data_IF_254093465173
#
_entry.id   IF_254093465173
#
_cell.length_a   1.000
_cell.length_b   1.000
_cell.length_c   1.000
_cell.angle_alpha   90.00
_cell.angle_beta   90.00
_cell.angle_gamma   90.00
#
_symmetry.space_group_name_H-M   'P 1'
#
loop_
_entity.id
_entity.type
_entity.pdbx_description
1 polymer ?
#
# COMPACT_ATOMS: atom_id res chain seq x y z
N UNK A 1 -65.00 11.51 -42.51
CA UNK A 1 -64.11 12.40 -43.05
C UNK A 1 -63.02 12.90 -42.10
N UNK A 2 -62.24 12.09 -41.37
CA UNK A 2 -60.81 12.53 -41.27
C UNK A 2 -59.90 13.87 -41.12
N UNK A 3 -59.91 14.05 -39.95
CA UNK A 3 -58.67 14.77 -39.65
C UNK A 3 -58.34 15.00 -38.36
N UNK A 4 -57.09 13.81 -38.11
CA UNK A 4 -55.52 13.86 -38.14
C UNK A 4 -55.25 14.59 -36.16
N UNK A 5 -54.86 13.58 -35.33
CA UNK A 5 -54.68 13.88 -34.22
C UNK A 5 -52.87 14.07 -34.06
N UNK A 6 -52.24 14.71 -34.24
CA UNK A 6 -50.92 15.03 -34.18
C UNK A 6 -50.19 14.78 -32.84
N UNK A 7 -50.27 13.79 -32.81
CA UNK A 7 -49.33 13.33 -31.61
C UNK A 7 -47.60 13.42 -30.87
N UNK A 8 -47.21 15.06 -30.60
CA UNK A 8 -46.10 15.37 -30.45
C UNK A 8 -45.55 14.47 -29.83
N UNK A 9 -44.47 13.79 -29.96
CA UNK A 9 -44.01 12.61 -29.01
C UNK A 9 -42.33 13.51 -28.90
N UNK A 10 -42.67 14.29 -27.65
CA UNK A 10 -41.81 14.56 -26.99
C UNK A 10 -40.28 13.43 -26.75
N UNK A 11 -39.59 13.63 -27.76
CA UNK A 11 -38.09 12.56 -27.34
C UNK A 11 -37.76 13.13 -26.09
N UNK A 12 -37.84 13.41 -25.19
CA UNK A 12 -36.78 13.70 -23.94
C UNK A 12 -36.04 13.28 -24.19
N UNK A 13 -34.70 12.94 -24.95
CA UNK A 13 -33.34 12.75 -24.78
C UNK A 13 -32.79 13.65 -23.37
N UNK A 14 -32.59 12.18 -22.67
CA UNK A 14 -31.80 12.19 -21.42
C UNK A 14 -30.56 12.24 -21.92
N UNK A 15 -30.04 13.85 -21.79
CA UNK A 15 -28.59 14.28 -21.70
C UNK A 15 -27.73 13.60 -20.77
N UNK A 16 -27.24 12.54 -20.84
CA UNK A 16 -25.97 12.18 -19.74
C UNK A 16 -25.41 13.16 -19.49
N UNK A 17 -26.04 14.59 -18.70
CA UNK A 17 -24.40 15.43 -18.24
C UNK A 17 -23.37 14.45 -17.69
N UNK A 18 -22.13 15.10 -18.38
CA UNK A 18 -21.24 14.76 -17.91
C UNK A 18 -21.28 15.27 -16.46
N UNK A 19 -20.99 14.47 -15.53
CA UNK A 19 -20.41 15.01 -14.47
C UNK A 19 -19.63 15.96 -14.38
N UNK A 20 -19.56 17.00 -13.64
CA UNK A 20 -18.55 17.91 -14.19
C UNK A 20 -17.45 18.08 -13.32
N UNK A 21 -16.16 18.03 -14.28
CA UNK A 21 -15.08 18.72 -13.58
C UNK A 21 -14.92 19.44 -12.36
N UNK A 22 -14.86 19.19 -11.48
CA UNK A 22 -14.66 19.97 -9.78
C UNK A 22 -13.27 19.76 -9.55
N UNK A 23 -12.34 19.58 -10.34
CA UNK A 23 -10.90 19.27 -9.31
C UNK A 23 -9.77 19.71 -10.49
N UNK A 24 -8.48 20.61 -10.00
CA UNK A 24 -8.03 20.67 -10.77
C UNK A 24 -6.57 19.11 -10.95
N UNK A 25 -6.76 18.42 -10.02
CA UNK A 25 -6.00 17.18 -10.59
C UNK A 25 -5.99 16.87 -11.00
N UNK A 26 -4.79 16.22 -12.52
CA UNK A 26 -5.28 15.14 -13.36
C UNK A 26 -4.56 13.94 -12.95
N UNK A 27 -4.55 12.59 -14.33
CA UNK A 27 -3.88 11.78 -14.25
C UNK A 27 -2.73 11.89 -14.81
N UNK A 28 -2.07 12.42 -15.58
CA UNK A 28 -1.10 12.92 -16.03
C UNK A 28 0.07 13.90 -15.18
N UNK A 29 -0.45 14.16 -14.53
CA UNK A 29 0.35 15.40 -13.83
C UNK A 29 0.35 14.58 -12.31
N UNK A 30 -1.30 14.64 -11.50
CA UNK A 30 -0.65 13.99 -10.28
C UNK A 30 -0.94 12.53 -9.87
N UNK A 31 -1.83 11.73 -10.61
CA UNK A 31 -1.97 10.30 -9.98
C UNK A 31 -1.10 9.86 -10.22
N UNK A 32 -0.58 9.67 -11.96
CA UNK A 32 0.34 8.58 -12.50
C UNK A 32 1.36 8.45 -11.58
N UNK A 33 1.96 9.99 -10.92
CA UNK A 33 2.73 9.61 -10.12
C UNK A 33 2.68 8.59 -8.87
N UNK A 34 1.63 8.92 -8.05
CA UNK A 34 1.09 7.92 -7.32
C UNK A 34 0.96 6.49 -7.35
N UNK A 35 0.06 6.26 -8.67
CA UNK A 35 0.41 5.02 -8.83
C UNK A 35 1.46 4.12 -9.07
N UNK A 36 2.55 4.78 -10.33
CA UNK A 36 3.56 4.59 -10.44
C UNK A 36 4.53 3.77 -9.15
N UNK A 37 4.41 4.76 -8.15
CA UNK A 37 4.99 4.92 -7.01
C UNK A 37 4.63 3.45 -5.80
N UNK A 38 3.24 3.57 -5.87
CA UNK A 38 2.77 2.63 -5.17
C UNK A 38 1.83 1.42 -5.72
N UNK A 39 1.81 1.36 -7.27
CA UNK A 39 0.59 0.44 -6.82
C UNK A 39 1.08 -0.28 -8.65
N UNK A 40 2.04 0.64 -9.20
CA UNK A 40 2.51 -0.22 -10.40
C UNK A 40 3.85 -1.40 -10.18
N UNK A 41 3.54 -1.86 -8.86
CA UNK A 41 4.76 -3.43 -8.88
C UNK A 41 3.54 -4.26 -9.10
N UNK A 42 2.17 -4.23 -8.58
CA UNK A 42 1.57 -5.43 -9.09
C UNK A 42 0.29 -4.47 -10.19
N UNK A 43 0.21 -3.66 -9.94
CA UNK A 43 -0.78 -3.43 -11.07
C UNK A 43 -0.53 -2.14 -12.56
N UNK A 44 0.50 -2.77 -13.23
CA UNK A 44 0.96 -3.02 -13.96
C UNK A 44 1.03 -3.57 -15.57
N UNK A 45 1.42 -3.42 -16.71
CA UNK A 45 0.87 -4.71 -17.48
C UNK A 45 2.14 -5.75 -17.43
N UNK A 46 1.56 -7.08 -17.16
CA UNK A 46 2.03 -8.48 -17.00
C UNK A 46 2.48 -8.04 -15.93
N UNK A 47 1.87 -7.41 -14.74
CA UNK A 47 1.83 -7.51 -13.23
C UNK A 47 0.87 -8.44 -12.63
N UNK A 48 1.40 -9.09 -10.82
CA UNK A 48 -0.15 -9.93 -10.69
C UNK A 48 -1.18 -9.61 -10.55
N UNK A 49 -2.03 -8.33 -10.69
CA UNK A 49 -2.63 -7.54 -10.53
C UNK A 49 -3.47 -8.10 -11.56
N UNK A 50 -5.50 -8.06 -11.74
CA UNK A 50 -5.65 -8.39 -13.19
C UNK A 50 -6.00 -7.09 -14.05
N UNK A 51 -5.14 -5.86 -14.08
CA UNK A 51 -5.48 -4.95 -14.28
C UNK A 51 -4.10 -3.93 -14.52
N UNK A 52 -4.10 -2.66 -14.99
CA UNK A 52 -2.81 -1.90 -14.91
C UNK A 52 -3.74 -0.86 -14.79
N UNK A 53 -2.74 0.29 -13.72
CA UNK A 53 -2.67 1.67 -13.60
C UNK A 53 -1.80 2.23 -14.13
N UNK A 54 -1.17 1.86 -15.17
CA UNK A 54 0.13 3.01 -16.24
C UNK A 54 -0.76 3.61 -17.05
N UNK A 55 -2.09 3.81 -17.36
CA UNK A 55 -2.47 4.47 -18.55
C UNK A 55 -3.73 5.13 -18.48
N UNK A 56 -4.27 6.11 -18.35
CA UNK A 56 -5.70 6.82 -17.83
C UNK A 56 -6.50 5.87 -18.70
N UNK A 57 -6.67 5.57 -19.83
CA UNK A 57 -7.43 4.28 -20.53
C UNK A 57 -8.05 3.02 -19.49
N UNK A 58 -7.05 2.69 -18.55
CA UNK A 58 -6.68 1.55 -18.04
C UNK A 58 -7.49 1.91 -16.37
N UNK A 59 -6.89 2.86 -16.09
CA UNK A 59 -6.84 3.62 -14.92
C UNK A 59 -8.41 4.09 -14.38
N UNK A 60 -8.92 4.96 -15.45
CA UNK A 60 -10.24 5.60 -14.99
C UNK A 60 -11.23 4.51 -14.80
N UNK A 61 -11.70 3.21 -15.72
CA UNK A 61 -13.00 2.59 -15.06
C UNK A 61 -12.58 1.90 -13.62
N UNK A 62 -11.95 2.27 -13.26
CA UNK A 62 -11.49 1.33 -11.28
C UNK A 62 -11.41 2.92 -10.81
N UNK A 63 -11.90 3.56 -10.79
CA UNK A 63 -11.72 5.03 -10.22
C UNK A 63 -12.49 4.83 -8.94
N UNK A 64 -13.72 4.55 -9.46
CA UNK A 64 -14.45 3.84 -7.55
C UNK A 64 -13.89 3.06 -7.04
N UNK A 65 -13.22 2.08 -6.97
CA UNK A 65 -12.89 0.83 -6.32
C UNK A 65 -11.91 1.19 -6.23
N UNK A 66 -10.64 2.01 -7.01
CA UNK A 66 -9.78 2.73 -6.11
C UNK A 66 -9.97 3.63 -5.08
N UNK A 67 -10.73 3.98 -4.97
CA UNK A 67 -10.91 5.38 -4.04
C UNK A 67 -11.49 4.21 -2.79
N UNK A 68 -12.71 3.10 -3.58
CA UNK A 68 -13.29 2.68 -1.65
C UNK A 68 -11.79 1.95 -1.19
N UNK A 69 -10.71 0.91 -2.10
CA UNK A 69 -9.57 0.25 -1.67
C UNK A 69 -8.41 1.01 -1.29
N UNK A 70 -8.01 2.39 -1.63
CA UNK A 70 -6.93 3.07 -0.39
C UNK A 70 -8.35 3.59 0.90
N UNK A 71 -9.04 4.37 1.04
CA UNK A 71 -9.79 5.21 1.86
C UNK A 71 -10.08 3.78 2.83
N UNK A 72 -10.40 2.47 2.40
CA UNK A 72 -9.94 1.28 3.29
C UNK A 72 -9.16 0.67 3.75
N UNK A 73 -7.77 1.27 3.17
CA UNK A 73 -6.17 0.91 3.52
C UNK A 73 -6.23 -0.52 3.00
N UNK A 74 -6.72 -1.18 2.44
CA UNK A 74 -6.21 -2.12 1.60
C UNK A 74 -5.63 -2.17 0.89
N UNK A 75 -5.47 -1.38 0.13
CA UNK A 75 -4.27 -0.94 -1.46
C UNK A 75 -3.81 0.18 -0.96
N UNK A 76 -2.46 -0.15 -0.95
CA UNK A 76 -1.75 -1.13 -1.80
C UNK A 76 -1.80 -1.59 -0.31
N UNK A 77 -1.26 -3.33 0.03
CA UNK A 77 -1.67 -4.23 1.07
C UNK A 77 0.01 -4.08 1.66
N UNK A 78 -0.27 -3.59 2.41
CA UNK A 78 1.53 -3.52 3.45
C UNK A 78 1.24 -4.47 4.31
N UNK A 79 -0.23 -4.45 5.10
CA UNK A 79 0.08 -5.19 6.34
C UNK A 79 0.61 -5.04 7.81
N UNK A 80 1.25 -3.87 7.87
CA UNK A 80 1.84 -3.16 9.09
C UNK A 80 1.02 -2.11 9.34
N UNK A 81 0.86 -1.63 10.82
CA UNK A 81 0.09 -0.61 11.22
C UNK A 81 1.14 0.68 11.36
N UNK A 82 0.75 1.60 10.25
CA UNK A 82 1.07 2.93 10.45
C UNK A 82 1.48 3.41 11.95
N UNK A 83 3.01 4.45 12.12
CA UNK A 83 3.20 4.81 12.85
C UNK A 83 3.50 3.71 13.97
N UNK A 84 3.16 2.52 14.55
CA UNK A 84 3.69 1.69 15.28
C UNK A 84 5.33 1.36 14.73
N UNK A 85 6.03 0.92 13.66
CA UNK A 85 7.05 0.70 13.36
C UNK A 85 7.42 1.78 12.00
N UNK A 86 8.53 1.91 11.73
CA UNK A 86 8.64 2.52 10.77
C UNK A 86 9.48 1.85 9.87
N UNK A 87 8.98 2.20 8.39
CA UNK A 87 9.80 1.12 7.49
C UNK A 87 10.61 2.28 6.03
N UNK A 88 11.20 1.44 5.64
CA UNK A 88 12.15 2.11 4.51
C UNK A 88 11.22 1.73 3.40
N UNK A 89 10.87 0.64 3.16
CA UNK A 89 10.03 -0.07 2.14
C UNK A 89 8.54 0.03 1.94
N UNK A 90 7.54 0.89 2.82
CA UNK A 90 6.55 1.07 2.81
C UNK A 90 6.31 1.50 1.89
N UNK A 91 5.26 0.38 1.55
CA UNK A 91 3.87 1.70 -0.12
C UNK A 91 3.00 1.73 0.74
N UNK A 92 2.70 2.46 1.76
CA UNK A 92 1.24 2.66 2.13
C UNK A 92 1.41 4.32 1.71
N UNK A 93 -0.33 4.77 1.30
CA UNK A 93 -0.02 6.07 0.94
C UNK A 93 0.02 6.90 2.07
N UNK A 94 0.26 8.23 2.39
CA UNK A 94 0.25 9.22 3.04
C UNK A 94 -0.83 9.79 3.45
N UNK A 95 -1.48 10.59 4.22
CA UNK A 95 -2.74 11.28 4.40
C UNK A 95 -2.99 12.20 3.19
N UNK A 96 -2.03 12.84 2.82
CA UNK A 96 -2.05 13.60 1.56
C UNK A 96 -2.22 12.93 0.29
N UNK A 97 -1.43 11.89 0.20
CA UNK A 97 -0.96 10.69 -0.75
C UNK A 97 -2.66 10.45 -1.06
N UNK A 98 -3.44 10.03 -0.36
CA UNK A 98 -5.17 9.42 0.19
C UNK A 98 -6.22 10.65 -0.79
N UNK A 99 -5.33 11.55 -0.13
CA UNK A 99 -6.39 13.10 -0.39
C UNK A 99 -6.35 13.32 -1.95
N UNK A 100 -5.63 13.56 -2.68
CA UNK A 100 -5.10 13.56 -4.00
C UNK A 100 -5.77 12.62 -5.05
N UNK A 101 -6.11 11.43 -4.45
CA UNK A 101 -6.52 10.25 -5.26
C UNK A 101 -7.99 10.10 -5.01
N UNK A 102 -8.74 10.82 -3.60
CA UNK A 102 -9.96 10.76 -3.56
C UNK A 102 -10.65 12.17 -4.29
N UNK A 103 -10.27 13.04 -4.26
CA UNK A 103 -9.97 14.32 -4.43
C UNK A 103 -10.21 14.33 -6.20
N UNK A 104 -9.33 13.68 -6.54
CA UNK A 104 -9.38 13.14 -8.20
C UNK A 104 -10.20 12.73 -8.93
N UNK A 105 -10.98 11.63 -8.01
CA UNK A 105 -11.67 10.81 -8.22
C UNK A 105 -13.36 11.26 -8.04
N UNK A 106 -13.10 12.18 -6.70
CA UNK A 106 -14.77 12.89 -6.59
C UNK A 106 -14.84 14.15 -7.58
N UNK A 107 -13.68 14.94 -8.36
CA UNK A 107 -13.80 15.68 -9.59
C UNK A 107 -13.95 15.16 -10.60
N UNK A 108 -14.05 13.76 -11.19
CA UNK A 108 -14.56 13.23 -12.56
C UNK A 108 -13.57 12.64 -12.99
N UNK A 109 -12.51 12.32 -12.33
CA UNK A 109 -11.49 11.55 -12.46
C UNK A 109 -10.88 12.30 -13.84
N UNK A 110 -10.28 13.53 -14.19
CA UNK A 110 -9.65 14.34 -15.51
C UNK A 110 -8.64 13.20 -16.05
N UNK A 111 -8.22 13.25 -16.71
CA UNK A 111 -7.15 12.31 -17.67
C UNK A 111 -5.84 13.50 -17.50
N UNK A 112 -6.27 15.12 -18.08
CA UNK A 112 -5.16 16.49 -17.72
C UNK A 112 -4.18 16.42 -19.26
N UNK A 113 -3.49 16.76 -19.63
CA UNK A 113 -2.43 17.01 -20.89
C UNK A 113 -1.41 16.08 -20.81
N UNK A 114 -1.26 15.36 -21.51
CA UNK A 114 -0.57 14.11 -21.57
C UNK A 114 0.76 14.51 -22.01
N UNK A 115 1.14 15.71 -22.14
CA UNK A 115 2.67 16.68 -22.14
C UNK A 115 3.10 16.60 -20.60
N UNK A 116 2.37 16.39 -19.70
CA UNK A 116 2.67 16.30 -18.22
C UNK A 116 3.40 14.60 -18.06
N UNK A 117 2.86 13.87 -18.97
CA UNK A 117 3.02 12.36 -18.28
C UNK A 117 4.82 12.26 -18.26
N UNK A 118 5.31 11.74 -16.94
CA UNK A 118 6.16 11.62 -16.85
C UNK A 118 6.92 10.60 -17.73
N UNK A 119 8.34 10.24 -17.95
CA UNK A 119 8.78 9.17 -18.88
C UNK A 119 9.47 8.21 -17.85
N UNK A 120 8.62 7.08 -17.50
CA UNK A 120 9.32 6.18 -16.87
C UNK A 120 10.09 5.24 -17.13
N UNK A 121 11.36 4.69 -17.04
CA UNK A 121 12.31 3.71 -17.41
C UNK A 121 11.27 2.47 -16.88
N UNK A 122 11.43 1.63 -17.81
CA UNK A 122 10.86 0.08 -17.48
C UNK A 122 11.73 -1.14 -16.77
N UNK A 123 11.90 -0.24 -15.68
CA UNK A 123 12.68 -0.93 -14.54
C UNK A 123 11.86 -1.45 -13.45
N UNK A 124 11.25 -2.31 -13.52
CA UNK A 124 10.56 -2.99 -12.17
C UNK A 124 12.26 -4.29 -11.92
N UNK A 125 13.08 -3.61 -10.59
CA UNK A 125 13.74 -4.31 -10.36
C UNK A 125 12.73 -5.89 -9.04
N UNK A 126 12.87 -7.01 -9.30
CA UNK A 126 12.20 -7.94 -8.57
C UNK A 126 12.71 -7.44 -6.63
N UNK A 127 11.96 -7.45 -6.24
CA UNK A 127 12.36 -7.16 -4.32
C UNK A 127 13.32 -8.86 -4.52
N UNK A 128 14.93 -9.04 -4.27
CA UNK A 128 15.83 -9.82 -4.29
C UNK A 128 14.97 -10.25 -2.94
N UNK A 129 14.56 -10.80 -2.55
CA UNK A 129 14.96 -12.12 -1.19
C UNK A 129 15.98 -12.53 -1.48
N UNK A 130 16.72 -11.86 -0.93
CA UNK A 130 17.84 -12.44 0.06
C UNK A 130 17.61 -13.01 1.12
N UNK A 131 18.33 -14.21 1.12
CA UNK A 131 18.32 -15.09 2.33
C UNK A 131 18.42 -14.61 3.31
N UNK A 132 17.93 -13.76 4.47
CA UNK A 132 19.04 -12.77 5.34
C UNK A 132 18.84 -13.64 6.44
N UNK A 133 19.79 -14.14 6.98
CA UNK A 133 20.12 -15.23 8.25
C UNK A 133 19.55 -13.96 9.75
N UNK A 134 19.04 -15.15 10.58
CA UNK A 134 18.81 -14.67 11.73
C UNK A 134 17.34 -15.43 12.78
N UNK A 135 17.85 -15.25 13.64
CA UNK A 135 16.55 -15.75 14.61
C UNK A 135 14.97 -15.52 14.63
N UNK A 136 14.63 -16.61 14.54
CA UNK A 136 13.54 -16.85 14.67
C UNK A 136 12.63 -17.14 16.14
N UNK A 137 11.35 -15.88 15.81
CA UNK A 137 10.83 -15.46 16.91
C UNK A 137 9.04 -15.91 16.98
N UNK A 138 9.46 -16.85 18.32
CA UNK A 138 7.59 -17.45 17.90
C UNK A 138 6.75 -17.56 19.43
N UNK A 139 7.45 -16.84 20.25
CA UNK A 139 6.98 -16.56 22.08
C UNK A 139 8.23 -15.49 22.47
N UNK A 140 7.91 -14.86 23.50
CA UNK A 140 8.85 -13.96 24.08
C UNK A 140 9.87 -14.53 24.13
N UNK A 141 11.14 -13.82 24.10
CA UNK A 141 12.55 -14.49 23.63
C UNK A 141 13.46 -13.48 24.21
N UNK A 142 14.54 -13.88 25.13
CA UNK A 142 15.82 -12.47 26.18
C UNK A 142 16.89 -12.75 25.41
N UNK A 143 17.39 -11.86 24.94
CA UNK A 143 18.48 -11.81 24.04
C UNK A 143 19.69 -12.02 24.87
N UNK A 144 21.07 -13.03 24.56
CA UNK A 144 21.82 -13.34 25.60
C UNK A 144 23.22 -12.46 24.90
N UNK A 145 23.04 -12.30 23.45
CA UNK A 145 24.14 -11.11 22.90
C UNK A 145 23.40 -10.10 22.46
N UNK A 146 24.47 -9.02 22.26
CA UNK A 146 23.25 -7.81 21.69
C UNK A 146 23.19 -7.82 19.86
N UNK A 147 22.03 -7.75 19.14
CA UNK A 147 22.23 -7.48 17.92
C UNK A 147 21.69 -6.40 17.03
N UNK A 148 22.04 -5.91 15.67
CA UNK A 148 21.07 -4.83 15.17
C UNK A 148 20.61 -5.59 14.46
N UNK A 149 18.63 -4.89 14.58
CA UNK A 149 17.42 -5.47 13.99
C UNK A 149 17.70 -4.35 12.58
N UNK A 150 17.61 -5.04 11.79
CA UNK A 150 17.76 -4.16 9.94
C UNK A 150 16.24 -4.58 9.56
N UNK A 151 15.46 -5.07 10.28
CA UNK A 151 14.01 -6.01 9.87
C UNK A 151 13.54 -6.99 9.80
N UNK A 152 12.37 -7.21 9.85
CA UNK A 152 11.40 -8.65 10.24
C UNK A 152 10.92 -9.28 9.10
N UNK A 153 10.74 -10.31 9.07
CA UNK A 153 9.97 -11.36 8.34
C UNK A 153 9.26 -12.17 9.01
N UNK A 154 7.82 -12.30 8.59
CA UNK A 154 7.05 -13.17 9.35
C UNK A 154 7.11 -14.60 8.63
N UNK A 155 7.17 -15.58 9.20
CA UNK A 155 7.30 -17.30 8.18
C UNK A 155 5.99 -17.58 7.71
N UNK A 156 4.62 -17.08 8.28
CA UNK A 156 3.34 -17.06 7.74
C UNK A 156 2.58 -16.05 7.32
N UNK A 157 1.64 -15.42 7.08
CA UNK A 157 0.99 -14.50 7.38
C UNK A 157 0.12 -14.88 8.71
N UNK A 158 0.58 -13.57 9.87
CA UNK A 158 0.20 -13.64 11.24
C UNK A 158 -1.25 -13.54 11.51
N UNK A 159 -1.66 -14.17 12.30
CA UNK A 159 -3.07 -13.75 12.97
C UNK A 159 -3.17 -11.94 12.93
N UNK A 160 -4.20 -10.83 12.93
CA UNK A 160 -4.73 -9.80 12.78
C UNK A 160 -4.14 -9.58 14.48
N UNK A 161 -3.85 -8.53 14.53
CA UNK A 161 -3.21 -7.83 16.04
C UNK A 161 -1.90 -8.07 16.77
N UNK A 162 -1.16 -9.37 15.69
CA UNK A 162 0.20 -9.58 16.04
C UNK A 162 0.94 -8.75 16.07
N UNK A 163 1.63 -8.75 17.13
CA UNK A 163 2.89 -7.40 17.47
C UNK A 163 3.81 -7.78 17.74
N UNK A 164 5.22 -7.64 17.58
CA UNK A 164 6.31 -7.83 17.79
C UNK A 164 7.07 -6.06 18.25
N UNK A 165 7.44 -6.43 20.04
CA UNK A 165 7.67 -5.40 20.95
C UNK A 165 9.04 -5.60 21.47
N UNK A 166 10.42 -4.65 21.16
CA UNK A 166 11.20 -5.07 22.11
C UNK A 166 11.06 -4.43 23.59
N UNK A 167 11.57 -4.69 24.43
CA UNK A 167 11.80 -4.47 25.68
C UNK A 167 13.20 -4.45 26.63
N UNK A 168 13.56 -3.02 26.71
CA UNK A 168 15.08 -3.08 26.83
C UNK A 168 15.65 -3.13 28.09
N UNK A 169 16.49 -3.22 28.57
CA UNK A 169 16.91 -3.70 29.62
C UNK A 169 16.88 -2.56 30.83
N UNK A 170 16.56 -1.49 30.40
CA UNK A 170 16.33 -0.28 31.33
C UNK A 170 14.34 -0.24 31.54
N UNK A 171 14.11 -0.97 31.09
CA UNK A 171 12.53 -0.60 31.09
C UNK A 171 11.86 -0.38 29.78
N UNK A 172 12.20 0.61 28.55
CA UNK A 172 11.95 1.04 27.63
C UNK A 172 11.25 0.19 26.65
N UNK A 173 10.75 0.49 25.97
CA UNK A 173 9.62 -0.28 25.20
C UNK A 173 10.06 0.07 23.74
N UNK A 174 10.60 -0.63 22.67
CA UNK A 174 10.26 -0.06 21.32
C UNK A 174 9.70 -0.96 20.72
N UNK A 175 8.33 -0.27 19.79
CA UNK A 175 7.44 -1.19 18.99
C UNK A 175 8.65 -1.54 17.78
N UNK A 176 8.13 -2.66 17.35
CA UNK A 176 9.14 -3.14 15.87
C UNK A 176 8.09 -3.05 14.93
N UNK A 177 6.83 -4.20 14.98
CA UNK A 177 6.22 -4.17 13.88
C UNK A 177 4.34 -4.33 14.78
N UNK A 178 3.53 -4.29 14.33
CA UNK A 178 2.03 -4.49 14.54
C UNK A 178 1.38 -4.81 12.95
N UNK A 179 1.24 -6.23 12.92
CA UNK A 179 0.23 -7.16 11.91
C UNK A 179 -0.71 -6.91 12.32
N UNK A 180 -1.74 -6.17 11.04
CA UNK A 180 -3.22 -5.92 10.43
C UNK A 180 -3.37 -6.16 8.98
N UNK A 181 -4.72 -7.23 9.05
CA UNK A 181 -4.88 -7.92 7.27
C UNK A 181 -4.20 -7.92 6.67
N UNK A 182 -2.80 -8.62 7.02
CA UNK A 182 -1.28 -9.64 6.10
C UNK A 182 -1.88 -10.82 5.55
N UNK A 183 -1.96 -10.60 4.70
CA UNK A 183 -2.56 -12.03 3.52
C UNK A 183 -1.32 -12.68 3.06
N UNK A 184 -1.56 -14.12 3.07
CA UNK A 184 -0.32 -15.29 2.46
C UNK A 184 0.10 -14.79 1.43
N UNK A 185 -0.63 -14.16 0.41
CA UNK A 185 -0.43 -13.80 -0.96
C UNK A 185 0.50 -11.99 -0.74
N UNK A 186 0.86 -11.78 0.03
CA UNK A 186 1.24 -10.27 0.21
C UNK A 186 2.45 -10.42 1.52
N UNK A 187 2.98 -11.84 1.53
CA UNK A 187 3.95 -12.00 2.72
C UNK A 187 5.40 -10.92 1.92
N UNK A 188 5.70 -10.74 2.93
CA UNK A 188 7.18 -10.08 2.55
C UNK A 188 8.24 -9.76 3.77
N UNK A 189 9.16 -8.94 3.40
CA UNK A 189 10.63 -8.36 4.12
C UNK A 189 10.23 -7.06 4.45
N UNK A 190 9.70 -7.10 5.77
CA UNK A 190 9.77 -5.38 6.83
C UNK A 190 10.99 -4.81 7.03
N UNK A 191 11.67 -3.86 6.13
CA UNK A 191 12.68 -3.38 6.63
C UNK A 191 12.63 -2.28 7.26
N UNK A 192 12.98 -2.13 8.78
CA UNK A 192 13.37 -0.67 9.48
C UNK A 192 14.16 0.44 8.88
N UNK A 193 13.28 1.48 8.73
CA UNK A 193 13.89 2.77 8.16
C UNK A 193 15.35 2.93 8.63
N UNK A 194 15.10 2.79 10.25
CA UNK A 194 16.43 3.25 11.06
C UNK A 194 16.66 1.74 12.04
N UNK A 195 17.71 0.83 11.76
CA UNK A 195 18.17 -0.14 12.55
C UNK A 195 18.10 -0.19 13.98
N UNK A 196 17.33 -1.13 14.47
CA UNK A 196 17.64 -1.12 15.72
C UNK A 196 18.74 -1.54 16.43
N UNK A 197 19.36 -0.83 17.13
CA UNK A 197 20.25 -1.28 18.40
C UNK A 197 19.64 -1.99 19.35
N UNK A 198 19.92 -3.48 19.63
CA UNK A 198 19.15 -3.90 20.72
C UNK A 198 19.98 -5.06 21.46
N UNK A 199 20.50 -4.37 22.91
CA UNK A 199 21.52 -4.55 24.09
C UNK A 199 21.10 -6.30 24.37
N UNK A 200 22.50 -6.94 25.15
CA UNK A 200 22.13 -8.12 25.89
C UNK A 200 20.97 -7.65 26.70
N UNK A 201 20.18 -8.67 27.30
CA UNK A 201 18.79 -8.71 27.75
C UNK A 201 17.09 -8.12 27.44
N UNK A 202 17.64 -7.25 26.26
CA UNK A 202 16.33 -7.36 25.88
C UNK A 202 15.57 -8.60 25.30
N UNK A 203 14.11 -8.30 25.53
CA UNK A 203 13.38 -9.02 25.63
C UNK A 203 12.65 -8.63 24.54
N UNK A 204 12.18 -9.43 23.23
CA UNK A 204 11.75 -9.64 22.19
C UNK A 204 9.73 -10.03 22.52
N UNK A 205 9.42 -9.80 22.19
CA UNK A 205 8.00 -10.05 23.22
C UNK A 205 6.93 -10.11 21.83
N UNK A 206 6.52 -11.51 21.62
CA UNK A 206 5.84 -11.39 20.08
C UNK A 206 4.12 -12.24 20.87
N UNK A 207 3.14 -11.49 20.37
CA UNK A 207 1.77 -11.95 20.99
C UNK A 207 0.93 -12.49 19.59
N UNK A 208 0.50 -13.53 20.05
CA UNK A 208 -0.79 -14.54 18.81
C UNK A 208 0.46 -15.27 18.94
N UNK A 209 0.05 -16.25 17.79
CA UNK A 209 0.49 -17.41 17.61
C UNK A 209 1.03 -16.92 15.94
N UNK A 210 1.79 -17.07 16.21
CA UNK A 210 2.79 -16.29 14.93
C UNK A 210 4.37 -16.97 14.88
N UNK A 211 4.83 -16.82 13.83
CA UNK A 211 6.60 -16.81 13.70
C UNK A 211 7.37 -15.63 13.19
N UNK A 212 8.01 -15.14 13.77
CA UNK A 212 8.71 -13.80 13.03
C UNK A 212 10.56 -14.14 13.19
N UNK A 213 10.97 -13.67 12.01
CA UNK A 213 12.52 -13.70 11.20
C UNK A 213 13.14 -12.62 11.69
N UNK A 214 13.64 -12.34 12.63
CA UNK A 214 14.77 -11.06 12.63
C UNK A 214 15.71 -11.41 11.56
N UNK A 215 15.67 -10.13 10.74
CA UNK A 215 16.66 -9.53 10.21
C UNK A 215 17.73 -9.06 10.62
N UNK A 216 18.57 -10.06 10.88
CA UNK A 216 20.66 -9.23 11.13
C UNK A 216 21.10 -9.73 9.98
N UNK A 217 21.74 -8.28 9.26
CA UNK A 217 22.44 -8.39 8.36
C UNK A 217 24.07 -8.91 8.70
N UNK A 218 24.60 -9.55 8.35
CA UNK A 218 25.89 -10.05 8.26
C UNK A 218 26.78 -8.82 8.28
N UNK A 219 27.90 -9.03 9.33
CA UNK A 219 28.97 -7.85 9.64
C UNK A 219 29.61 -7.53 8.13
#
# INVERSE_FOLDING_TARGET
MTRLALALFLCASAARAHDPITTKLTFTKEIVRLFHKHCANCHRDGGPAPFSLMTYESARPWATAIKEEVLARRMPPWGAVKGFGEFQNDLGLTQEELHLIADWIEGGAPEGDPAFLPQYPNLFMPETEFDYPGPVIARTRKLTKSLILHGVRPETAPPDNTKLIARLPNGEIRPIIWFYGLQPKFLRQFWLRTPLRLPAGTELILTGDAAVRLITRPK
#
